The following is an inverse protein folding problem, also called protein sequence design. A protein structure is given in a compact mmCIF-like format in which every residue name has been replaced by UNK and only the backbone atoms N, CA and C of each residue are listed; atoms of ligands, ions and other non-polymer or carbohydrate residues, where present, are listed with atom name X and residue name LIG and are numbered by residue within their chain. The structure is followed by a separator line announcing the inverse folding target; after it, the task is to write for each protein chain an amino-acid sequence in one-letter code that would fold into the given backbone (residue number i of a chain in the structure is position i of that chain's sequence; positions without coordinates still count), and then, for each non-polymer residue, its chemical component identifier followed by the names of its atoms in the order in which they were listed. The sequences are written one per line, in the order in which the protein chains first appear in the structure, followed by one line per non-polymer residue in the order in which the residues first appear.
data_IF_317494367542
#
_entry.id   IF_317494367542
#
_cell.length_a   1.000
_cell.length_b   1.000
_cell.length_c   1.000
_cell.angle_alpha   90.00
_cell.angle_beta   90.00
_cell.angle_gamma   90.00
#
_symmetry.space_group_name_H-M   'P 1'
#
loop_
_entity.id
_entity.type
_entity.pdbx_description
1 polymer ?
#
# COMPACT_ATOMS: atom_id res chain seq x y z
N UNK A 1 20.60 -15.78 2.31
CA UNK A 1 20.71 -14.42 2.00
C UNK A 1 21.81 -13.96 2.84
N UNK A 2 22.94 -13.10 2.34
CA UNK A 2 23.55 -12.48 3.94
C UNK A 2 23.31 -10.78 3.69
N UNK A 3 22.77 -10.45 4.74
CA UNK A 3 22.71 -8.96 4.55
C UNK A 3 23.48 -8.38 4.87
N UNK A 4 24.04 -7.32 4.71
CA UNK A 4 24.88 -6.28 5.04
C UNK A 4 24.64 -6.08 6.39
N UNK A 5 26.18 -5.71 7.16
CA UNK A 5 26.02 -5.26 8.43
C UNK A 5 25.11 -3.77 8.95
N UNK A 6 25.33 -3.02 7.97
CA UNK A 6 24.49 -1.73 7.98
C UNK A 6 23.16 -1.61 7.62
N UNK A 7 22.71 -3.04 6.94
CA UNK A 7 21.10 -3.06 7.15
C UNK A 7 20.73 -3.71 8.33
N UNK A 8 21.35 -4.76 9.01
CA UNK A 8 21.13 -5.45 10.16
C UNK A 8 21.05 -4.32 11.45
N UNK A 9 21.86 -3.30 11.79
CA UNK A 9 22.45 -2.57 12.60
C UNK A 9 21.05 -1.67 12.38
N UNK A 10 20.61 -1.16 11.19
CA UNK A 10 18.96 -0.47 10.78
C UNK A 10 18.01 -1.23 11.72
N UNK A 11 18.11 -2.60 11.23
CA UNK A 11 16.71 -3.74 11.75
C UNK A 11 16.52 -3.66 12.65
N UNK A 12 17.52 -3.72 13.86
CA UNK A 12 17.95 -4.14 15.20
C UNK A 12 17.63 -3.34 15.72
N UNK A 13 17.98 -1.53 15.01
CA UNK A 13 17.72 -0.03 15.96
C UNK A 13 16.14 0.09 15.82
N UNK A 14 15.59 -0.63 14.82
CA UNK A 14 13.84 -0.73 14.23
C UNK A 14 13.20 -1.35 15.29
N UNK A 15 13.85 -2.00 15.97
CA UNK A 15 13.66 -3.26 16.78
C UNK A 15 13.14 -4.46 16.01
N UNK A 16 13.57 -4.46 15.07
CA UNK A 16 12.82 -5.93 13.87
C UNK A 16 14.45 -7.05 14.19
N UNK A 17 13.75 -7.92 14.03
CA UNK A 17 14.58 -9.17 14.17
C UNK A 17 14.46 -9.79 12.91
N UNK A 18 16.12 -9.56 12.07
CA UNK A 18 16.27 -10.00 10.72
C UNK A 18 15.70 -11.58 10.59
N UNK A 19 15.61 -12.66 11.10
CA UNK A 19 15.11 -13.80 11.06
C UNK A 19 13.35 -13.79 10.50
N UNK A 20 13.07 -12.33 10.29
CA UNK A 20 11.87 -11.95 9.81
C UNK A 20 11.82 -12.10 8.29
N UNK A 21 12.94 -12.45 7.93
CA UNK A 21 13.46 -12.85 6.39
C UNK A 21 13.21 -14.53 6.00
N UNK A 22 13.69 -15.30 7.29
CA UNK A 22 13.48 -16.62 7.29
C UNK A 22 12.36 -17.36 6.98
N UNK A 23 11.17 -16.33 7.33
CA UNK A 23 10.06 -16.91 7.60
C UNK A 23 9.19 -17.06 6.37
N UNK A 24 8.59 -17.50 6.21
CA UNK A 24 7.39 -18.06 4.61
C UNK A 24 6.58 -17.01 4.65
N UNK A 25 6.25 -15.93 3.71
CA UNK A 25 4.78 -15.14 4.36
C UNK A 25 3.85 -16.20 3.45
N UNK A 26 2.44 -16.11 4.25
CA UNK A 26 1.29 -16.85 3.68
C UNK A 26 0.75 -15.84 2.49
N UNK A 27 0.40 -16.62 1.42
CA UNK A 27 -0.73 -16.06 0.66
C UNK A 27 -2.09 -15.86 0.67
N UNK A 28 -2.50 -14.73 0.47
CA UNK A 28 -3.64 -14.79 0.27
C UNK A 28 -4.62 -14.94 -1.07
N UNK A 29 -5.58 -15.37 -1.37
CA UNK A 29 -7.25 -14.57 -2.75
C UNK A 29 -7.81 -13.64 -1.93
N UNK A 30 -7.98 -13.04 -2.61
CA UNK A 30 -9.25 -12.12 -2.24
C UNK A 30 -10.21 -13.04 -3.58
N UNK A 31 -11.31 -12.75 -3.19
CA UNK A 31 -12.54 -13.54 -3.59
C UNK A 31 -13.47 -12.20 -4.20
N UNK A 32 -13.66 -12.67 -5.25
CA UNK A 32 -14.55 -11.22 -6.03
C UNK A 32 -16.28 -11.80 -6.44
N UNK A 33 -16.11 -12.84 -6.48
CA UNK A 33 -17.76 -13.78 -6.61
C UNK A 33 -17.69 -14.58 -5.02
N UNK A 34 -19.21 -14.35 -4.26
CA UNK A 34 -19.05 -14.80 -3.51
C UNK A 34 -19.55 -16.03 -3.40
N UNK A 35 -20.10 -16.48 -4.36
CA UNK A 35 -20.99 -17.84 -5.23
C UNK A 35 -19.68 -19.14 -5.28
N UNK A 36 -18.46 -19.11 -5.19
CA UNK A 36 -17.28 -19.98 -4.85
C UNK A 36 -16.89 -19.75 -3.73
N UNK A 37 -17.55 -18.98 -2.84
CA UNK A 37 -16.35 -18.78 -1.43
C UNK A 37 -16.57 -20.07 -0.39
N UNK A 38 -17.72 -20.97 -0.56
CA UNK A 38 -17.74 -22.16 0.18
C UNK A 38 -17.29 -23.41 -0.53
N UNK A 39 -17.15 -23.26 -1.78
CA UNK A 39 -16.25 -24.38 -2.53
C UNK A 39 -15.00 -24.03 -2.64
N UNK A 40 -14.53 -23.03 -2.18
CA UNK A 40 -13.02 -22.38 -1.82
C UNK A 40 -12.67 -22.81 -0.70
N UNK A 41 -13.23 -22.59 0.55
CA UNK A 41 -13.48 -23.55 1.66
C UNK A 41 -13.72 -24.90 1.45
N UNK A 42 -13.82 -25.70 0.91
CA UNK A 42 -14.22 -27.00 1.02
C UNK A 42 -13.12 -27.80 0.70
N UNK A 43 -12.37 -27.44 -0.98
CA UNK A 43 -12.19 -27.62 -1.90
C UNK A 43 -10.10 -27.49 -1.54
N UNK A 44 -10.19 -26.22 -1.19
CA UNK A 44 -8.95 -25.37 -1.10
C UNK A 44 -8.47 -25.01 -0.04
N UNK A 45 -9.17 -25.47 1.25
CA UNK A 45 -9.11 -25.27 2.76
C UNK A 45 -8.62 -23.98 2.85
N UNK A 46 -9.03 -22.73 2.61
CA UNK A 46 -9.15 -20.86 2.42
C UNK A 46 -9.60 -20.73 3.99
N UNK A 47 -8.73 -20.00 4.49
CA UNK A 47 -9.27 -19.17 6.21
C UNK A 47 -8.94 -17.98 6.01
N UNK A 48 -9.88 -17.75 6.50
CA UNK A 48 -10.74 -16.10 6.71
C UNK A 48 -9.57 -15.40 6.46
N UNK A 49 -8.67 -13.86 6.20
CA UNK A 49 -7.98 -12.97 7.06
C UNK A 49 -8.66 -12.00 7.83
N UNK A 50 -7.98 -12.16 9.17
CA UNK A 50 -9.19 -11.56 10.57
C UNK A 50 -9.01 -9.80 10.02
N UNK A 51 -8.57 -8.84 9.01
CA UNK A 51 -8.73 -7.89 8.96
C UNK A 51 -9.48 -7.67 7.45
N UNK A 52 -9.91 -8.47 6.89
CA UNK A 52 -10.40 -8.55 5.53
C UNK A 52 -11.25 -9.13 5.14
N UNK A 53 -12.58 -8.93 5.04
CA UNK A 53 -14.32 -9.87 4.80
C UNK A 53 -13.63 -10.69 3.43
N UNK A 54 -12.73 -9.99 2.57
CA UNK A 54 -13.41 -10.57 1.47
C UNK A 54 -11.69 -11.44 0.89
N UNK A 55 -10.75 -11.28 1.87
CA UNK A 55 -9.47 -12.52 1.41
C UNK A 55 -9.38 -13.29 2.42
N UNK A 56 -8.48 -14.66 1.39
CA UNK A 56 -8.67 -15.91 2.36
C UNK A 56 -7.27 -16.41 2.56
N UNK A 57 -6.64 -16.96 3.19
CA UNK A 57 -5.34 -17.29 3.38
C UNK A 57 -5.65 -18.91 2.90
N UNK A 58 -4.25 -19.00 2.44
CA UNK A 58 -4.57 -20.49 1.33
C UNK A 58 -2.69 -20.81 0.95
N UNK A 59 -2.57 -21.72 1.36
CA UNK A 59 -1.28 -22.33 0.67
C UNK A 59 -1.20 -22.70 -1.14
N UNK A 60 -2.74 -23.05 -1.24
CA UNK A 60 -3.20 -23.06 -2.41
C UNK A 60 -3.53 -22.41 -3.95
N UNK A 61 -3.06 -20.90 -3.40
CA UNK A 61 -3.43 -19.99 -4.15
C UNK A 61 -2.89 -19.38 -5.76
N UNK A 62 -1.99 -20.73 -5.72
CA UNK A 62 -1.80 -20.71 -7.46
C UNK A 62 -2.82 -21.69 -8.04
N UNK A 63 -3.15 -22.54 -7.29
CA UNK A 63 -4.03 -23.22 -8.36
C UNK A 63 -5.36 -23.18 -8.13
N UNK A 64 -6.32 -22.18 -6.99
CA UNK A 64 -6.90 -21.84 -7.09
C UNK A 64 -7.48 -20.45 -8.03
N UNK A 65 -5.91 -20.13 -8.79
CA UNK A 65 -6.11 -19.12 -9.26
C UNK A 65 -5.91 -19.58 -11.01
N UNK A 66 -5.60 -20.70 -10.95
CA UNK A 66 -5.47 -21.35 -12.30
C UNK A 66 -7.25 -21.64 -12.52
N UNK A 67 -7.80 -22.34 -11.53
CA UNK A 67 -9.00 -22.30 -11.49
C UNK A 67 -10.12 -21.57 -11.90
N UNK A 68 -9.97 -20.63 -10.90
CA UNK A 68 -11.11 -19.32 -11.00
C UNK A 68 -10.56 -18.17 -11.28
N UNK A 69 -9.64 -18.01 -12.56
CA UNK A 69 -9.08 -16.91 -12.59
C UNK A 69 -9.58 -15.19 -12.99
N UNK A 70 -10.83 -15.50 -12.96
CA UNK A 70 -11.57 -14.08 -13.53
C UNK A 70 -12.36 -13.69 -11.95
N UNK A 71 -12.35 -14.62 -10.96
CA UNK A 71 -12.94 -14.85 -9.64
C UNK A 71 -12.25 -14.32 -8.65
N UNK A 72 -10.83 -15.16 -8.75
CA UNK A 72 -10.12 -14.53 -7.34
C UNK A 72 -8.40 -13.74 -7.73
N UNK A 73 -8.36 -12.86 -6.85
CA UNK A 73 -6.87 -12.32 -7.32
C UNK A 73 -6.17 -12.70 -6.20
N UNK A 74 -4.74 -13.23 -6.55
CA UNK A 74 -3.62 -13.56 -5.52
C UNK A 74 -2.68 -12.27 -5.40
N UNK A 75 -2.85 -12.03 -3.98
CA UNK A 75 -2.36 -10.71 -3.27
C UNK A 75 -1.65 -10.91 -2.02
N UNK A 76 -0.66 -10.10 -1.61
CA UNK A 76 -0.57 -10.32 -0.01
C UNK A 76 -1.87 -9.55 0.60
N UNK A 77 -2.25 -10.28 1.72
CA UNK A 77 -3.38 -9.86 2.42
C UNK A 77 -2.76 -8.19 3.32
N UNK A 78 -2.01 -8.13 3.15
CA UNK A 78 -1.51 -6.76 3.95
C UNK A 78 -1.54 -5.54 3.19
N UNK A 79 -1.71 -5.94 1.66
CA UNK A 79 -2.04 -4.62 0.55
C UNK A 79 -3.52 -4.35 0.72
N UNK A 80 -4.18 -4.78 1.20
CA UNK A 80 -5.54 -4.61 1.61
C UNK A 80 -5.73 -3.44 2.47
N UNK A 81 -4.73 -3.51 3.51
CA UNK A 81 -4.77 -2.60 4.49
C UNK A 81 -5.11 -0.72 3.94
N UNK A 82 -4.16 -0.51 3.21
CA UNK A 82 -4.07 0.81 2.64
C UNK A 82 -5.90 1.04 2.18
N UNK A 83 -6.02 0.22 1.54
CA UNK A 83 -7.51 0.22 0.66
C UNK A 83 -8.91 0.39 1.75
N UNK A 84 -8.75 -0.57 2.76
CA UNK A 84 -9.45 0.31 4.18
C UNK A 84 -9.29 1.22 4.41
N UNK A 85 -8.15 1.89 4.93
CA UNK A 85 -7.79 3.09 5.29
C UNK A 85 -8.54 3.90 4.71
N UNK A 86 -8.34 4.33 3.35
CA UNK A 86 -9.18 5.35 2.45
C UNK A 86 -10.16 5.40 2.39
N UNK A 87 -11.27 4.07 2.54
CA UNK A 87 -12.10 4.19 2.62
C UNK A 87 -13.08 4.93 1.40
N UNK A 88 -12.82 4.11 0.42
CA UNK A 88 -12.90 4.75 -1.11
C UNK A 88 -14.88 5.11 -1.16
N UNK A 89 -15.76 4.29 -0.74
CA UNK A 89 -17.03 5.18 -1.20
C UNK A 89 -17.13 5.30 -2.27
N UNK A 90 -18.52 5.49 -2.34
CA UNK A 90 -18.99 6.09 -3.83
C UNK A 90 -18.58 7.38 -3.94
N UNK A 91 -17.40 7.34 -4.51
CA UNK A 91 -16.40 8.59 -4.40
C UNK A 91 -15.25 8.68 -5.99
N UNK A 92 -15.35 9.90 -6.37
CA UNK A 92 -14.07 10.36 -7.31
C UNK A 92 -12.49 9.66 -6.78
N UNK A 93 -11.71 8.73 -6.89
CA UNK A 93 -10.45 8.08 -6.55
C UNK A 93 -9.42 8.17 -6.93
N UNK A 94 -8.51 8.52 -6.81
CA UNK A 94 -7.66 8.72 -7.68
C UNK A 94 -6.02 7.35 -6.85
N UNK A 95 -5.72 6.33 -7.42
CA UNK A 95 -4.25 5.71 -7.83
C UNK A 95 -3.51 6.36 -8.22
N UNK A 96 -2.52 7.04 -7.39
CA UNK A 96 -1.63 7.53 -8.43
C UNK A 96 -0.44 7.06 -8.71
N UNK A 97 -0.46 5.85 -8.17
CA UNK A 97 1.20 4.31 -8.72
C UNK A 97 0.66 3.31 -8.49
N UNK A 98 -0.58 3.53 -9.16
CA UNK A 98 -1.66 2.05 -9.35
C UNK A 98 -0.73 0.52 -9.97
N UNK A 99 -0.07 0.35 -10.51
CA UNK A 99 0.26 -0.83 -11.42
C UNK A 99 0.89 -1.25 -10.54
N UNK A 100 0.89 -2.69 -10.41
CA UNK A 100 0.02 -3.64 -11.35
C UNK A 100 -1.12 -3.91 -10.95
N UNK A 101 -2.15 -3.44 -10.02
CA UNK A 101 -3.64 -2.38 -10.05
C UNK A 101 -3.65 -3.60 -8.50
N UNK A 102 -3.57 -4.29 -8.20
CA UNK A 102 -4.21 -5.22 -7.42
C UNK A 102 -5.08 -4.11 -5.72
N UNK A 103 -4.63 -3.40 -5.35
CA UNK A 103 -5.21 -2.22 -4.48
C UNK A 103 -6.35 -1.52 -5.18
N UNK A 104 -5.85 -0.84 -7.12
CA UNK A 104 -6.63 0.13 -8.22
C UNK A 104 -8.19 -1.56 -8.06
N UNK A 105 -7.25 -2.51 -8.28
CA UNK A 105 -8.96 -3.51 -8.65
C UNK A 105 -10.12 -3.19 -6.90
N UNK A 106 -9.31 -3.44 -6.02
CA UNK A 106 -9.76 -3.39 -4.70
C UNK A 106 -11.06 -2.19 -4.02
N UNK A 107 -10.87 -1.07 -4.99
CA UNK A 107 -11.24 0.74 -5.19
C UNK A 107 -12.03 0.57 -6.00
N UNK A 108 -11.63 0.11 -7.21
CA UNK A 108 -12.98 -0.06 -8.22
C UNK A 108 -13.94 -0.92 -7.64
N UNK A 109 -13.87 -1.92 -6.48
CA UNK A 109 -14.98 -2.36 -6.27
C UNK A 109 -16.12 -1.67 -5.78
N UNK A 110 -15.94 -0.45 -4.94
CA UNK A 110 -16.31 0.46 -4.10
C UNK A 110 -16.34 1.73 -4.40
N UNK A 111 -15.31 2.11 -5.31
CA UNK A 111 -15.59 3.86 -5.91
C UNK A 111 -16.83 3.68 -7.09
N UNK A 112 -17.01 5.15 -6.96
CA UNK A 112 -17.66 5.24 -8.15
C UNK A 112 -17.63 5.64 -9.55
N UNK A 113 -15.77 6.38 -9.23
CA UNK A 113 -14.98 6.49 -10.63
C UNK A 113 -13.58 6.42 -10.05
N UNK A 114 -12.37 5.61 -11.13
CA UNK A 114 -11.03 5.42 -10.72
C UNK A 114 -10.17 6.10 -11.47
N UNK A 115 -9.10 6.52 -11.19
CA UNK A 115 -8.12 7.75 -12.13
C UNK A 115 -7.26 6.60 -11.72
N UNK A 116 -6.28 5.17 -12.25
CA UNK A 116 -5.37 4.95 -12.33
C UNK A 116 -3.98 5.06 -12.98
N UNK A 117 -3.01 5.98 -12.45
CA UNK A 117 -1.86 5.82 -12.99
C UNK A 117 -0.73 5.01 -12.21
N UNK A 118 0.43 5.09 -13.91
CA UNK A 118 1.71 4.80 -13.42
C UNK A 118 2.41 5.19 -14.31
N UNK A 119 3.47 5.38 -14.07
CA UNK A 119 5.05 5.72 -15.00
C UNK A 119 5.43 4.67 -15.59
N UNK A 120 5.66 3.37 -15.13
CA UNK A 120 5.91 1.74 -15.56
C UNK A 120 4.82 1.75 -16.90
N UNK A 121 5.03 1.88 -18.22
CA UNK A 121 3.66 1.78 -19.10
C UNK A 121 4.19 -0.26 -19.71
N UNK A 122 5.11 -0.55 -19.04
CA UNK A 122 4.77 -2.49 -18.66
C UNK A 122 3.76 -2.82 -17.34
N UNK A 123 4.21 -2.65 -16.44
CA UNK A 123 3.30 -2.77 -15.50
C UNK A 123 1.49 -2.38 -15.62
N UNK A 124 1.68 -1.05 -16.37
CA UNK A 124 0.10 -0.52 -16.63
C UNK A 124 -0.66 -1.79 -18.11
N UNK A 125 0.36 -2.46 -19.26
CA UNK A 125 0.05 -3.65 -19.77
C UNK A 125 -0.68 -4.73 -18.59
N UNK A 126 0.03 -5.16 -17.17
CA UNK A 126 -0.73 -5.98 -16.51
C UNK A 126 -1.73 -5.04 -15.57
N UNK A 127 -1.89 -4.12 -15.30
CA UNK A 127 -3.50 -3.45 -14.64
C UNK A 127 -4.05 -3.82 -16.06
N UNK A 128 -4.24 -3.30 -17.02
CA UNK A 128 -5.11 -3.54 -18.27
C UNK A 128 -5.85 -4.80 -18.66
N UNK A 129 -4.85 -6.07 -18.00
CA UNK A 129 -5.49 -7.32 -18.38
C UNK A 129 -5.93 -7.64 -17.06
N UNK A 130 -5.42 -7.41 -15.86
CA UNK A 130 -6.72 -6.77 -14.94
C UNK A 130 -7.85 -6.52 -14.97
N UNK A 131 -7.88 -5.51 -15.35
CA UNK A 131 -9.20 -4.58 -15.81
C UNK A 131 -9.87 -5.34 -16.45
N UNK A 132 -9.47 -5.86 -17.46
CA UNK A 132 -9.79 -6.74 -18.25
C UNK A 132 -10.54 -8.02 -18.05
N UNK A 133 -9.76 -8.70 -17.11
CA UNK A 133 -10.47 -10.09 -16.43
C UNK A 133 -11.40 -9.97 -15.40
N UNK A 134 -11.17 -8.73 -14.60
CA UNK A 134 -12.35 -8.79 -13.76
C UNK A 134 -13.61 -7.71 -13.77
N UNK A 135 -13.65 -7.51 -15.49
CA UNK A 135 -14.80 -6.32 -15.91
C UNK A 135 -14.36 -5.38 -15.14
N UNK A 136 -14.01 -4.41 -14.87
CA UNK A 136 -13.94 -3.33 -14.32
C UNK A 136 -14.41 -2.19 -15.23
N UNK A 137 -15.31 -1.49 -15.14
CA UNK A 137 -16.01 -0.33 -15.92
C UNK A 137 -15.42 0.70 -15.62
N UNK A 138 -15.53 1.34 -14.50
CA UNK A 138 -15.53 2.53 -13.44
C UNK A 138 -13.69 2.90 -13.44
N UNK A 139 -13.30 3.08 -14.19
CA UNK A 139 -11.81 3.44 -14.61
C UNK A 139 -11.13 3.89 -15.62
N UNK A 140 -10.66 4.88 -15.30
CA UNK A 140 -9.08 5.57 -16.65
C UNK A 140 -8.03 5.47 -16.03
N UNK A 141 -7.16 4.60 -17.11
CA UNK A 141 -5.66 4.39 -16.71
C UNK A 141 -5.15 5.64 -17.59
N UNK A 142 -3.96 6.03 -16.82
CA UNK A 142 -3.19 7.09 -17.18
C UNK A 142 -1.73 6.31 -17.24
N UNK A 143 -0.63 7.27 -17.94
CA UNK A 143 0.69 6.75 -18.14
C UNK A 143 1.28 8.38 -18.03
N UNK A 144 1.67 8.58 -16.73
CA UNK A 144 2.21 9.88 -16.06
C UNK A 144 3.14 9.84 -15.23
N UNK A 145 4.36 10.67 -14.94
CA UNK A 145 4.87 10.86 -14.08
C UNK A 145 3.94 11.42 -12.71
N UNK A 146 3.66 10.72 -11.66
CA UNK A 146 2.77 11.18 -10.63
C UNK A 146 3.43 12.39 -9.54
N UNK A 147 4.82 12.60 -9.88
CA UNK A 147 5.53 14.42 -9.55
C UNK A 147 4.70 15.43 -10.15
N UNK A 148 4.38 14.89 -11.45
CA UNK A 148 4.01 16.22 -12.23
C UNK A 148 2.60 15.54 -13.08
N UNK A 149 1.63 15.20 -12.53
CA UNK A 149 0.55 14.71 -12.45
C UNK A 149 -0.42 15.82 -12.45
N UNK A 150 -1.30 16.34 -13.42
CA UNK A 150 -1.82 17.56 -13.60
C UNK A 150 -2.99 16.92 -14.67
N UNK A 151 -4.12 17.44 -14.33
CA UNK A 151 -5.62 17.32 -14.87
C UNK A 151 -6.30 18.94 -15.98
N UNK A 152 -6.86 18.27 -16.58
CA UNK A 152 -7.45 19.94 -17.09
C UNK A 152 -8.84 19.70 -16.24
N UNK A 153 -9.09 21.28 -16.05
CA UNK A 153 -10.08 21.75 -15.39
C UNK A 153 -10.42 21.47 -14.07
N UNK A 154 -9.27 21.53 -13.47
CA UNK A 154 -8.83 21.69 -11.83
C UNK A 154 -10.05 20.46 -11.41
N UNK A 155 -9.56 19.33 -12.11
CA UNK A 155 -10.07 17.79 -11.67
C UNK A 155 -9.34 17.80 -10.02
N UNK A 156 -10.30 17.52 -9.26
CA UNK A 156 -9.63 17.05 -7.56
C UNK A 156 -10.42 15.95 -7.62
N UNK A 157 -9.99 15.12 -6.72
CA UNK A 157 -10.18 13.80 -6.22
C UNK A 157 -11.03 14.02 -4.60
N UNK A 158 -12.27 13.37 -3.98
CA UNK A 158 -12.51 12.81 -2.91
C UNK A 158 -11.77 11.90 -2.06
N UNK A 159 -10.90 10.95 -2.98
CA UNK A 159 -10.10 10.05 -2.06
C UNK A 159 -8.82 9.94 -3.10
N UNK A 160 -7.64 10.16 -2.16
CA UNK A 160 -6.06 9.93 -3.28
C UNK A 160 -5.32 8.72 -2.01
N UNK A 161 -4.85 7.12 -3.21
CA UNK A 161 -4.26 6.77 -2.69
C UNK A 161 -3.00 6.76 -3.18
N UNK A 162 -2.06 7.06 -2.29
CA UNK A 162 -0.23 7.12 -2.61
C UNK A 162 0.33 6.05 -2.14
N UNK A 163 0.28 4.81 -2.71
CA UNK A 163 1.23 3.57 -2.74
C UNK A 163 2.29 3.74 -3.59
N UNK A 164 3.49 4.58 -2.45
CA UNK A 164 4.96 4.70 -2.91
C UNK A 164 5.46 3.99 -3.75
N UNK A 165 6.39 4.31 -4.31
CA UNK A 165 7.16 3.52 -5.05
C UNK A 165 8.81 3.45 -3.58
N UNK A 166 8.87 2.59 -3.12
CA UNK A 166 9.80 2.39 -1.88
C UNK A 166 11.10 1.51 -2.22
N UNK A 167 11.61 1.45 -1.07
CA UNK A 167 13.19 0.81 -1.14
C UNK A 167 12.51 -0.83 -1.17
N UNK A 168 11.13 -1.50 -0.71
CA UNK A 168 11.08 -2.66 -0.54
C UNK A 168 11.44 -3.50 0.74
N UNK A 169 11.90 -2.51 1.62
CA UNK A 169 12.66 -4.02 2.91
C UNK A 169 11.17 -4.87 3.95
N UNK A 170 10.12 -4.18 3.54
CA UNK A 170 9.39 -5.23 4.25
C UNK A 170 8.63 -6.31 3.57
N UNK A 171 9.14 -6.81 1.96
CA UNK A 171 9.28 -8.00 1.05
C UNK A 171 10.33 -8.02 0.43
N UNK A 172 11.14 -8.24 1.23
CA UNK A 172 12.49 -8.89 0.92
C UNK A 172 12.74 -10.22 0.51
N UNK A 173 11.57 -11.09 1.00
CA UNK A 173 11.50 -12.69 1.20
C UNK A 173 10.92 -12.48 -0.08
N UNK A 174 10.29 -12.24 -1.01
CA UNK A 174 9.67 -12.24 -1.88
C UNK A 174 10.35 -11.41 -3.37
N UNK A 175 11.32 -10.76 -3.03
CA UNK A 175 12.03 -10.32 -4.12
C UNK A 175 13.43 -9.92 -3.76
N UNK A 176 14.09 -10.86 -4.15
CA UNK A 176 15.50 -11.38 -4.20
C UNK A 176 16.46 -9.84 -4.35
N UNK A 177 15.94 -9.73 -5.53
CA UNK A 177 16.65 -8.21 -6.29
C UNK A 177 16.62 -6.90 -5.04
N UNK A 178 15.71 -6.89 -4.73
CA UNK A 178 15.72 -5.77 -3.66
C UNK A 178 16.60 -5.61 -2.18
N UNK A 179 16.90 -6.51 -1.97
CA UNK A 179 18.73 -6.46 -1.28
C UNK A 179 19.94 -5.99 -1.90
N UNK A 180 20.03 -6.44 -2.99
CA UNK A 180 20.91 -6.64 -3.82
C UNK A 180 21.19 -4.72 -4.74
N UNK A 181 19.90 -3.83 -4.63
CA UNK A 181 19.62 -2.80 -4.38
C UNK A 181 19.62 -1.86 -3.34
N UNK A 182 19.69 -2.74 -2.13
CA UNK A 182 19.34 -1.85 -0.84
C UNK A 182 20.57 -0.86 -0.81
N UNK A 183 20.63 0.77 -0.41
CA UNK A 183 21.56 1.57 0.09
C UNK A 183 20.76 2.56 0.97
N UNK A 184 21.85 3.29 1.60
CA UNK A 184 20.62 4.06 2.17
C UNK A 184 21.28 5.80 1.14
N UNK A 185 21.85 5.81 0.30
CA UNK A 185 21.82 6.70 -0.72
C UNK A 185 20.73 6.56 -1.94
N UNK A 186 19.90 5.24 -2.06
CA UNK A 186 18.86 4.78 -2.53
C UNK A 186 17.36 5.20 -1.83
N UNK A 187 17.56 5.31 -0.40
CA UNK A 187 16.20 5.31 0.55
C UNK A 187 16.29 6.34 0.73
N UNK A 188 17.40 7.85 0.56
CA UNK A 188 17.34 8.91 0.52
C UNK A 188 16.43 9.81 -0.89
N UNK A 189 17.16 9.36 -2.30
CA UNK A 189 16.77 9.39 -3.18
C UNK A 189 15.27 9.41 -3.15
N UNK A 190 14.39 8.29 -2.85
CA UNK A 190 13.76 6.99 -3.01
C UNK A 190 12.07 8.21 -1.77
N UNK A 191 12.75 8.66 -0.83
CA UNK A 191 12.32 9.73 0.20
C UNK A 191 12.11 10.81 -0.42
N UNK A 192 12.84 11.44 -1.24
CA UNK A 192 12.79 12.47 -2.24
C UNK A 192 11.88 13.08 -3.28
N UNK A 193 11.40 11.24 -3.94
CA UNK A 193 10.70 11.67 -4.97
C UNK A 193 9.03 11.34 -3.80
N UNK A 194 9.24 10.35 -3.00
CA UNK A 194 8.07 10.18 -2.11
C UNK A 194 7.49 11.51 -1.87
N UNK A 195 8.68 12.66 -1.46
CA UNK A 195 7.52 13.90 -0.77
C UNK A 195 7.41 14.35 -2.23
N UNK A 196 7.38 14.50 -3.43
CA UNK A 196 7.58 15.12 -4.34
C UNK A 196 6.22 14.78 -5.02
N UNK A 197 5.83 13.13 -5.41
CA UNK A 197 4.52 12.59 -5.26
C UNK A 197 3.59 12.94 -4.90
N UNK A 198 3.73 13.00 -3.03
CA UNK A 198 2.59 13.37 -2.22
C UNK A 198 2.62 14.79 -2.09
N UNK A 199 3.45 15.81 -2.66
CA UNK A 199 2.83 17.19 -2.40
C UNK A 199 2.10 16.96 -4.00
N UNK A 200 2.42 16.61 -4.72
CA UNK A 200 1.51 16.51 -6.01
C UNK A 200 -0.16 15.84 -5.85
N UNK A 201 0.04 14.80 -5.39
CA UNK A 201 -0.85 14.05 -5.06
C UNK A 201 -2.20 15.14 -3.83
N UNK A 202 -1.35 15.90 -3.18
CA UNK A 202 -2.07 16.34 -1.84
C UNK A 202 -2.78 18.26 -2.66
N UNK A 203 -2.07 18.33 -3.77
CA UNK A 203 -2.52 19.64 -4.46
C UNK A 203 -3.71 19.36 -5.54
N UNK A 204 -4.18 18.01 -5.79
CA UNK A 204 -5.17 17.22 -6.44
C UNK A 204 -6.68 16.59 -5.32
N UNK A 205 -6.12 16.41 -4.42
CA UNK A 205 -6.96 16.64 -2.96
C UNK A 205 -8.00 17.52 -3.02
N UNK A 206 -9.55 17.42 -3.21
CA UNK A 206 -10.54 18.22 -2.95
C UNK A 206 -10.03 18.46 -0.96
N UNK A 207 -10.60 19.48 -0.78
CA UNK A 207 -11.23 20.03 0.78
C UNK A 207 -11.46 19.15 1.58
N UNK A 208 -11.65 18.54 2.32
CA UNK A 208 -12.44 17.68 3.31
C UNK A 208 -12.33 16.49 2.44
N UNK A 209 -11.00 16.38 1.44
CA UNK A 209 -10.74 14.83 1.19
C UNK A 209 -9.63 13.73 2.03
N UNK A 210 -9.73 12.76 1.33
CA UNK A 210 -8.84 11.43 2.61
C UNK A 210 -7.46 11.45 1.15
N UNK A 211 -6.26 11.12 2.17
CA UNK A 211 -5.29 11.02 1.05
C UNK A 211 -4.51 9.89 2.21
N UNK A 212 -4.64 8.34 1.40
CA UNK A 212 -3.67 7.36 2.35
C UNK A 212 -2.58 7.27 1.48
N UNK A 213 -1.34 7.52 2.39
CA UNK A 213 -0.23 7.09 1.80
C UNK A 213 0.46 5.73 2.48
N UNK A 214 0.96 5.05 1.90
CA UNK A 214 1.63 3.84 2.22
C UNK A 214 3.18 3.21 1.59
N UNK A 215 3.82 2.62 2.11
CA UNK A 215 4.96 1.89 1.62
C UNK A 215 5.04 0.19 2.20
N UNK A 216 5.65 -0.24 1.65
CA UNK A 216 5.77 -1.64 2.40
C UNK A 216 7.68 -1.41 2.39
N UNK A 217 8.03 -0.49 2.98
CA UNK A 217 9.32 -0.51 3.62
C UNK A 217 9.37 -0.30 5.46
N UNK A 218 10.42 -0.74 5.88
CA UNK A 218 10.76 -0.51 7.28
C UNK A 218 10.91 1.05 7.61
N UNK A 219 12.36 1.89 6.87
CA UNK A 219 12.90 3.16 6.69
C UNK A 219 11.82 3.99 7.01
N UNK A 220 12.24 4.78 7.82
CA UNK A 220 11.97 5.83 9.02
C UNK A 220 11.17 6.98 7.80
N UNK A 221 12.85 7.38 7.03
CA UNK A 221 13.23 8.24 5.78
C UNK A 221 11.69 8.37 5.12
N UNK A 222 11.97 7.08 4.68
CA UNK A 222 10.18 6.84 3.73
C UNK A 222 9.32 7.11 3.89
N UNK A 223 8.84 6.94 5.74
CA UNK A 223 7.73 6.73 6.28
C UNK A 223 7.42 8.02 6.92
N UNK A 224 7.79 7.74 8.46
CA UNK A 224 7.33 9.27 9.29
C UNK A 224 7.85 10.33 8.92
N UNK A 225 9.16 10.52 8.47
CA UNK A 225 10.03 11.87 7.72
C UNK A 225 9.07 12.21 6.42
N UNK A 226 8.04 11.39 5.52
CA UNK A 226 7.83 12.20 4.02
C UNK A 226 6.45 12.45 5.13
N UNK A 227 5.70 11.76 5.75
CA UNK A 227 4.24 12.06 6.19
C UNK A 227 4.52 13.29 7.40
N UNK A 228 5.32 13.33 7.95
CA UNK A 228 5.51 14.82 9.13
C UNK A 228 6.47 15.97 8.02
N UNK A 229 6.90 15.97 7.16
CA UNK A 229 6.91 16.91 5.66
C UNK A 229 5.48 17.21 5.41
N UNK A 230 5.03 16.49 4.89
CA UNK A 230 3.54 17.17 4.01
C UNK A 230 2.89 17.74 5.65
N UNK A 231 2.69 17.21 6.86
CA UNK A 231 2.12 17.87 7.76
C UNK A 231 2.68 19.42 8.33
N UNK A 232 3.99 19.61 8.40
CA UNK A 232 4.89 20.81 8.20
C UNK A 232 4.30 21.70 7.50
N UNK A 233 3.61 21.68 6.31
CA UNK A 233 3.84 22.36 5.19
C UNK A 233 2.29 22.56 4.63
N UNK A 234 1.30 21.90 5.20
CA UNK A 234 -0.32 22.22 5.08
C UNK A 234 -0.83 21.57 5.78
N UNK A 235 -2.71 22.24 5.59
CA UNK A 235 -3.33 22.81 6.41
C UNK A 235 -3.96 20.45 6.50
N UNK A 236 -3.37 19.88 7.71
CA UNK A 236 -3.06 18.56 7.43
C UNK A 236 -3.88 17.80 8.62
N UNK A 237 -4.76 16.70 8.69
CA UNK A 237 -5.13 16.20 10.15
C UNK A 237 -4.84 14.57 10.05
N UNK A 238 -3.94 14.11 10.80
CA UNK A 238 -3.53 12.92 10.37
C UNK A 238 -4.64 12.28 11.57
N UNK A 239 -5.36 11.30 10.61
CA UNK A 239 -6.64 10.39 11.67
C UNK A 239 -5.94 9.09 11.58
N UNK A 240 -6.67 8.60 13.01
CA UNK A 240 -6.32 7.31 13.62
C UNK A 240 -6.73 6.01 13.10
N UNK A 241 -5.91 4.84 12.48
CA UNK A 241 -6.24 4.00 11.73
C UNK A 241 -6.32 3.06 12.39
N UNK A 242 -7.66 2.55 12.93
CA UNK A 242 -8.17 0.95 13.14
C UNK A 242 -8.65 0.03 12.87
N UNK A 243 -7.84 -1.04 13.02
CA UNK A 243 -8.62 -2.26 11.53
C UNK A 243 -8.52 -3.49 12.48
N UNK A 244 -9.84 -3.91 12.83
CA UNK A 244 -10.26 -5.29 13.72
C UNK A 244 -8.96 -6.51 13.15
N UNK A 245 -8.74 -6.82 13.96
CA UNK A 245 -7.91 -8.42 13.55
C UNK A 245 -6.68 -8.26 13.14
N UNK A 246 -5.86 -6.93 12.79
CA UNK A 246 -4.67 -6.75 12.57
C UNK A 246 -3.75 -6.57 13.38
N UNK A 247 -2.81 -7.10 13.58
CA UNK A 247 -1.58 -6.64 14.80
C UNK A 247 -1.21 -5.54 14.43
N UNK A 248 -0.57 -4.25 14.86
CA UNK A 248 -0.47 -3.20 14.40
C UNK A 248 0.91 -2.35 15.75
N UNK A 249 1.88 -1.62 15.53
CA UNK A 249 2.61 -0.92 16.11
C UNK A 249 2.87 0.58 15.83
N UNK A 250 2.55 1.46 16.92
CA UNK A 250 2.65 2.77 16.63
C UNK A 250 3.97 3.22 15.79
N UNK A 251 3.78 4.49 14.97
CA UNK A 251 4.95 5.04 14.62
C UNK A 251 5.81 5.40 15.13
N UNK A 252 7.64 5.60 14.57
CA UNK A 252 8.43 6.11 15.70
C UNK A 252 8.05 7.71 16.04
N UNK A 253 8.45 8.15 17.03
CA UNK A 253 8.09 9.76 16.95
C UNK A 253 9.16 10.33 16.60
N UNK A 254 10.51 9.72 16.56
CA UNK A 254 11.94 10.19 16.24
C UNK A 254 12.78 9.24 15.33
N UNK A 255 13.62 9.52 15.04
CA UNK A 255 14.86 9.21 14.04
C UNK A 255 16.47 9.37 13.76
N UNK A 256 17.02 9.60 14.34
CA UNK A 256 18.47 9.36 14.05
C UNK A 256 18.77 11.11 14.41
N UNK A 257 18.07 11.50 15.54
CA UNK A 257 18.50 12.77 16.23
C UNK A 257 16.98 13.31 15.73
N UNK A 258 16.12 12.85 14.77
CA UNK A 258 15.11 14.04 13.95
C UNK A 258 13.94 13.25 14.51
N UNK A 259 13.45 14.65 15.25
CA UNK A 259 11.74 14.47 15.62
C UNK A 259 10.86 14.59 14.78
N UNK A 260 9.67 13.89 14.84
CA UNK A 260 8.34 13.73 13.90
C UNK A 260 7.69 14.58 14.07
N UNK A 261 6.45 14.75 13.63
CA UNK A 261 5.04 15.17 13.46
C UNK A 261 4.43 14.66 15.07
N UNK A 262 4.34 15.47 16.25
CA UNK A 262 3.50 15.00 17.26
C UNK A 262 2.35 14.08 17.06
N UNK A 263 1.48 14.11 15.96
CA UNK A 263 0.31 13.05 15.51
C UNK A 263 0.99 11.83 14.83
N UNK A 264 2.51 11.80 14.19
CA UNK A 264 2.77 10.76 13.79
C UNK A 264 2.59 8.89 14.15
N UNK A 265 2.53 9.25 15.83
CA UNK A 265 1.62 7.74 16.36
C UNK A 265 0.35 7.41 15.64
N UNK A 266 -0.51 8.35 14.89
CA UNK A 266 -1.68 8.08 14.62
C UNK A 266 -1.32 7.00 13.14
N UNK A 267 0.07 7.18 12.59
CA UNK A 267 0.17 6.05 11.23
C UNK A 267 0.68 4.69 11.91
N UNK A 268 -0.01 4.03 10.85
CA UNK A 268 0.27 2.45 11.60
C UNK A 268 1.89 1.93 10.54
N UNK A 269 1.94 1.28 11.78
CA UNK A 269 3.19 0.01 11.46
C UNK A 269 2.41 -0.84 11.45
N UNK A 270 3.24 -2.11 10.32
CA UNK A 270 2.80 -3.47 10.29
C UNK A 270 3.82 -4.27 9.79
N UNK A 271 4.54 -4.92 11.09
CA UNK A 271 5.62 -5.57 10.89
C UNK A 271 5.13 -7.42 10.75
N UNK A 272 6.30 -8.39 9.96
CA UNK A 272 5.99 -9.32 9.63
C UNK A 272 5.66 -10.08 10.74
N UNK A 273 6.20 -9.93 11.44
CA UNK A 273 6.37 -11.09 12.96
C UNK A 273 4.78 -11.53 13.54
N UNK A 274 4.21 -10.16 13.47
CA UNK A 274 2.55 -9.85 14.37
C UNK A 274 1.83 -10.50 13.31
N UNK A 275 2.07 -10.79 12.32
CA UNK A 275 0.24 -11.39 11.54
C UNK A 275 0.71 -12.80 10.65
N UNK A 276 2.31 -12.68 10.09
CA UNK A 276 2.43 -13.40 9.08
C UNK A 276 2.63 -13.11 7.88
N UNK A 277 2.43 -12.16 7.49
CA UNK A 277 2.15 -11.24 6.32
C UNK A 277 4.09 -10.49 5.80
N UNK A 278 3.52 -10.05 4.83
CA UNK A 278 4.71 -8.55 4.54
C UNK A 278 4.65 -7.39 5.40
N UNK A 279 5.66 -6.63 5.66
CA UNK A 279 5.81 -5.39 6.52
C UNK A 279 5.14 -4.30 5.73
N UNK A 280 4.55 -3.00 6.33
CA UNK A 280 4.02 -2.30 6.01
C UNK A 280 3.87 -0.49 6.77
N UNK A 281 3.77 0.18 6.12
CA UNK A 281 3.79 1.83 6.69
C UNK A 281 2.15 2.43 6.11
N UNK A 282 1.21 2.80 6.33
CA UNK A 282 -0.03 3.63 6.36
C UNK A 282 -0.47 4.39 7.29
N UNK A 283 -0.44 5.90 6.20
CA UNK A 283 -0.76 7.20 6.64
C UNK A 283 -2.39 7.62 6.33
N UNK A 284 -3.09 8.26 7.31
CA UNK A 284 -4.76 8.30 6.74
C UNK A 284 -4.59 9.78 6.74
N UNK A 285 -4.22 10.78 6.21
CA UNK A 285 -4.50 12.67 6.05
C UNK A 285 -5.97 13.04 5.41
N UNK A 286 -6.17 13.82 6.45
CA UNK A 286 -7.82 14.52 6.43
C UNK A 286 -6.89 15.86 5.54
N UNK A 287 -7.40 16.27 4.39
CA UNK A 287 -7.31 17.88 3.87
C UNK A 287 -8.37 18.68 4.76
N UNK A 288 -8.01 19.35 5.64
CA UNK A 288 -9.06 20.46 6.55
C UNK A 288 -9.65 21.33 5.67
N UNK A 289 -10.59 21.55 5.79
CA UNK A 289 -11.59 22.91 5.19
C UNK A 289 -11.59 24.16 6.30
N UNK A 290 -10.58 25.12 5.37
CA UNK A 290 -10.54 26.27 5.84
C UNK A 290 -11.76 27.22 5.26
#
# INVERSE_FOLDING_TARGET
MQFSSEFIKRLEKLGINPDIYSKRTQKAVQIFDSSIEEQLKTAFGVYPVPWSSECYFTEQANEIFREYPDKVFIKDPISCVPVIALEPGEKEVLDICAAPGSKTIDICQKAEWVVANDIDRNRIKRLRENVKRYNIRNITITNKDARFLKFKHNMNFDRILVDAPCSGEGIINKIEKTMKLWSLKRIQRLSRMQHQILTNAWSLLKPGGILVYSTCTFSPEENEAVISGLMKNNNAGLEEIKIKGLASSHSLTSWNGKQFHKDIKKCLRIYPQHNGTNGFFVAKVRKLII
#
